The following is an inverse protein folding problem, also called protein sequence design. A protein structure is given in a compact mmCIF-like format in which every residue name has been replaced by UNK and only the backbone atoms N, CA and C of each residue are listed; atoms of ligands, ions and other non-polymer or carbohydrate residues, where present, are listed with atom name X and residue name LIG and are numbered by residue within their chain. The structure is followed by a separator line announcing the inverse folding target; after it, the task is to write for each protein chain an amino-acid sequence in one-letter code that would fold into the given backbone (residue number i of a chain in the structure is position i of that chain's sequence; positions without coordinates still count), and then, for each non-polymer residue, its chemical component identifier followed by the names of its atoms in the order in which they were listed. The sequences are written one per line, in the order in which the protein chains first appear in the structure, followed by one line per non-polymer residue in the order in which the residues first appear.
data_IF_233391820379
#
_entry.id   IF_233391820379
#
_cell.length_a   1.000
_cell.length_b   1.000
_cell.length_c   1.000
_cell.angle_alpha   90.00
_cell.angle_beta   90.00
_cell.angle_gamma   90.00
#
_symmetry.space_group_name_H-M   'P 1'
#
loop_
_entity.id
_entity.type
_entity.pdbx_description
1 polymer ?
#
# COMPACT_ATOMS: atom_id res chain seq x y z
N UNK A 1 6.74 -16.79 13.26
CA UNK A 1 6.38 -15.15 12.75
C UNK A 1 7.01 -14.39 13.42
N UNK A 2 7.99 -13.26 12.40
CA UNK A 2 8.54 -12.27 13.20
C UNK A 2 7.01 -11.45 13.47
N UNK A 3 7.40 -10.39 14.93
CA UNK A 3 6.73 -9.99 15.57
C UNK A 3 6.03 -8.54 14.73
N UNK A 4 7.45 -8.43 13.55
CA UNK A 4 7.18 -7.05 12.76
C UNK A 4 7.05 -7.30 11.93
N UNK A 5 6.10 -6.10 10.95
CA UNK A 5 5.65 -6.07 9.40
C UNK A 5 6.49 -5.32 8.92
N UNK A 6 7.22 -5.51 7.22
CA UNK A 6 7.86 -4.43 6.48
C UNK A 6 7.28 -4.08 5.60
N UNK A 7 6.64 -2.94 5.81
CA UNK A 7 6.04 -2.42 4.25
C UNK A 7 6.89 -1.41 3.66
N UNK A 8 6.70 -1.52 2.47
CA UNK A 8 7.25 -0.77 0.84
C UNK A 8 6.20 -0.01 0.30
N UNK A 9 6.46 1.25 0.27
CA UNK A 9 5.48 2.16 0.01
C UNK A 9 6.21 2.77 -1.60
N UNK A 10 5.36 2.44 -2.69
CA UNK A 10 6.19 2.98 -4.41
C UNK A 10 5.41 4.79 -4.20
N UNK A 11 6.58 5.44 -4.59
CA UNK A 11 6.64 6.53 -4.46
C UNK A 11 5.89 7.50 -5.70
N UNK A 12 5.28 6.78 -6.71
CA UNK A 12 4.62 7.73 -7.60
C UNK A 12 5.97 8.47 -8.73
N UNK A 13 7.01 7.76 -8.43
CA UNK A 13 8.05 8.63 -9.57
C UNK A 13 8.53 7.61 -9.95
N UNK A 14 8.93 6.09 -10.31
CA UNK A 14 9.46 5.17 -11.06
C UNK A 14 8.54 4.88 -12.45
N UNK A 15 8.73 4.21 -13.42
CA UNK A 15 8.54 3.60 -13.98
C UNK A 15 7.56 2.29 -13.35
N UNK A 16 7.09 1.73 -14.38
CA UNK A 16 6.61 0.31 -14.14
C UNK A 16 8.02 -0.74 -14.07
N UNK A 17 8.34 -0.42 -14.85
CA UNK A 17 9.73 -1.29 -15.41
C UNK A 17 10.74 -1.00 -14.25
N UNK A 18 11.15 -0.08 -13.95
CA UNK A 18 11.92 0.40 -12.44
C UNK A 18 11.24 -0.49 -11.15
N UNK A 19 9.97 -0.07 -11.44
CA UNK A 19 9.18 -0.39 -9.78
C UNK A 19 9.20 -2.01 -9.90
N UNK A 20 8.91 -2.56 -10.76
CA UNK A 20 9.30 -4.13 -11.12
C UNK A 20 10.43 -4.63 -10.96
N UNK A 21 11.66 -4.34 -11.57
CA UNK A 21 13.01 -4.86 -11.11
C UNK A 21 13.22 -4.54 -9.69
N UNK A 22 12.89 -3.78 -8.91
CA UNK A 22 12.82 -3.06 -7.36
C UNK A 22 12.23 -4.27 -6.83
N UNK A 23 10.33 -4.48 -6.89
CA UNK A 23 9.86 -5.66 -6.64
C UNK A 23 10.03 -6.86 -6.46
N UNK A 24 10.48 -7.38 -7.25
CA UNK A 24 11.25 -8.83 -7.73
C UNK A 24 12.45 -8.78 -6.60
N UNK A 25 13.23 -8.25 -6.67
CA UNK A 25 14.18 -8.63 -5.70
C UNK A 25 13.27 -8.51 -3.76
N UNK A 26 12.82 -7.93 -3.77
CA UNK A 26 12.26 -7.39 -2.03
C UNK A 26 10.74 -8.22 -2.00
N UNK A 27 10.43 -8.77 -2.77
CA UNK A 27 8.91 -9.54 -1.93
C UNK A 27 9.30 -10.46 -1.24
N UNK A 28 10.48 -11.25 -1.06
CA UNK A 28 10.82 -12.62 -0.51
C UNK A 28 10.81 -12.03 0.89
N UNK A 29 11.40 -10.45 1.29
CA UNK A 29 12.10 -10.16 2.11
C UNK A 29 11.12 -8.75 3.05
N UNK A 30 9.79 -8.34 2.49
CA UNK A 30 9.22 -8.17 3.00
C UNK A 30 7.65 -8.35 2.96
N UNK A 31 6.77 -7.56 3.88
CA UNK A 31 5.16 -8.60 4.33
C UNK A 31 4.67 -7.81 2.64
N UNK A 32 4.35 -6.45 2.81
CA UNK A 32 3.74 -5.87 2.11
C UNK A 32 4.57 -4.87 1.16
N UNK A 33 4.08 -4.65 -0.36
CA UNK A 33 4.89 -3.52 -1.67
C UNK A 33 3.68 -3.16 -1.68
N UNK A 34 2.88 -1.53 -1.43
CA UNK A 34 2.01 -1.02 -1.52
C UNK A 34 2.31 0.25 -2.77
N UNK A 35 1.41 -0.72 -3.96
CA UNK A 35 1.51 0.29 -4.59
C UNK A 35 0.55 1.83 -4.98
N UNK A 36 1.32 2.93 -4.49
CA UNK A 36 0.47 4.23 -4.23
C UNK A 36 0.55 5.14 -5.58
N UNK A 37 0.57 4.62 -6.36
CA UNK A 37 0.17 6.14 -8.41
C UNK A 37 -0.21 6.83 -8.02
N UNK A 38 -0.74 7.84 -7.20
CA UNK A 38 -1.50 9.03 -7.30
C UNK A 38 -1.76 9.70 -8.84
N UNK A 39 -1.12 10.03 -9.59
CA UNK A 39 -0.69 10.30 -10.57
C UNK A 39 -1.45 9.61 -11.53
N UNK A 40 -1.18 8.35 -11.47
CA UNK A 40 -1.67 7.61 -12.50
C UNK A 40 -3.08 7.29 -12.98
N UNK A 41 -3.64 7.28 -14.38
CA UNK A 41 -4.87 6.56 -14.67
C UNK A 41 -5.57 5.10 -13.85
N UNK A 42 -6.51 4.95 -13.76
CA UNK A 42 -6.77 3.37 -13.22
C UNK A 42 -6.01 2.69 -14.17
N UNK A 43 -6.36 2.70 -15.34
CA UNK A 43 -6.18 1.83 -16.27
C UNK A 43 -4.15 1.95 -16.85
N UNK A 44 -3.54 2.44 -16.53
CA UNK A 44 -2.15 2.45 -15.96
C UNK A 44 -1.42 1.97 -15.20
N UNK A 45 -2.53 1.58 -13.92
CA UNK A 45 -2.71 0.93 -12.37
C UNK A 45 -2.44 -0.61 -12.92
N UNK A 46 -3.98 -0.95 -13.67
CA UNK A 46 -3.74 -2.08 -14.22
C UNK A 46 -2.75 -2.63 -14.36
N UNK A 47 -2.19 -2.11 -15.82
CA UNK A 47 -1.34 -2.22 -16.74
C UNK A 47 -0.45 -2.28 -16.21
N UNK A 48 -0.05 -1.51 -14.99
CA UNK A 48 1.31 -1.55 -14.00
C UNK A 48 1.11 -3.08 -13.11
N UNK A 49 0.24 -3.12 -12.11
CA UNK A 49 0.13 -3.92 -11.80
C UNK A 49 0.03 -5.99 -12.74
N UNK A 50 -0.83 -5.65 -13.33
CA UNK A 50 -0.12 -7.08 -14.42
C UNK A 50 1.12 -7.37 -14.49
N UNK A 51 1.59 -6.22 -15.03
CA UNK A 51 3.07 -6.61 -15.10
C UNK A 51 3.95 -6.86 -14.04
N UNK A 52 3.57 -6.55 -13.01
CA UNK A 52 4.43 -6.72 -11.44
C UNK A 52 4.06 -8.96 -11.45
N UNK A 53 2.92 -8.81 -11.71
CA UNK A 53 2.44 -9.93 -11.39
C UNK A 53 2.89 -11.17 -12.44
N UNK A 54 2.96 -10.65 -13.90
CA UNK A 54 3.97 -10.84 -14.64
C UNK A 54 5.26 -12.03 -14.72
N UNK A 55 5.98 -10.66 -14.25
CA UNK A 55 7.33 -10.80 -13.39
C UNK A 55 7.51 -11.77 -12.23
N UNK A 56 6.68 -12.46 -11.78
CA UNK A 56 6.74 -13.51 -11.06
C UNK A 56 6.51 -12.51 -9.19
N UNK A 57 6.26 -11.03 -9.07
CA UNK A 57 5.86 -11.21 -7.55
C UNK A 57 4.52 -11.45 -7.26
N UNK A 58 4.22 -12.28 -6.20
CA UNK A 58 3.32 -12.85 -5.71
C UNK A 58 2.12 -11.55 -4.91
N UNK A 59 0.69 -11.77 -5.66
CA UNK A 59 -0.21 -11.30 -5.55
C UNK A 59 -0.82 -10.76 -4.16
N UNK A 60 -0.26 -12.17 -3.06
CA UNK A 60 -0.57 -11.72 -1.78
C UNK A 60 0.86 -10.52 -1.01
N UNK A 61 1.75 -10.65 -1.73
CA UNK A 61 2.65 -9.12 -1.09
C UNK A 61 2.38 -7.98 -1.48
N UNK A 62 1.48 -8.12 -2.99
CA UNK A 62 0.98 -7.02 -3.71
C UNK A 62 -0.30 -5.88 -2.94
N UNK A 63 0.13 -4.91 -2.79
CA UNK A 63 -1.35 -4.49 -1.65
C UNK A 63 -1.36 -2.48 -2.52
N UNK A 64 -2.75 -2.50 -2.66
CA UNK A 64 -3.06 -1.03 -3.88
C UNK A 64 -3.67 -0.01 -2.94
N UNK A 65 -3.35 1.07 -2.92
CA UNK A 65 -3.62 2.17 -2.18
C UNK A 65 -4.97 2.70 -2.96
N UNK A 66 -5.99 3.20 -2.57
CA UNK A 66 -7.41 3.60 -2.88
C UNK A 66 -8.27 2.66 -3.71
N UNK A 67 -7.74 1.46 -4.30
CA UNK A 67 -8.59 0.98 -5.04
C UNK A 67 -9.51 -0.44 -4.79
N UNK A 68 -10.14 -0.38 -3.50
CA UNK A 68 -10.64 -1.61 -2.92
C UNK A 68 -10.78 -2.75 -4.10
N UNK A 69 -12.16 -2.41 -5.26
CA UNK A 69 -12.30 -3.60 -6.27
C UNK A 69 -11.74 -3.65 -7.37
N UNK A 70 -10.43 -2.71 -6.95
CA UNK A 70 -9.24 -3.60 -8.46
C UNK A 70 -8.28 -4.90 -7.47
N UNK A 71 -8.53 -4.00 -6.37
CA UNK A 71 -7.71 -5.19 -5.54
C UNK A 71 -8.58 -6.30 -5.17
N UNK A 72 -9.39 -6.17 -5.33
CA UNK A 72 -10.09 -7.76 -4.78
C UNK A 72 -9.99 -8.20 -5.77
N UNK A 73 -10.66 -7.88 -7.84
CA UNK A 73 -10.43 -8.30 -8.61
C UNK A 73 -9.37 -9.17 -9.14
N UNK A 74 -8.11 -8.38 -8.97
CA UNK A 74 -6.69 -9.02 -8.64
C UNK A 74 -6.36 -9.90 -7.99
N UNK A 75 -6.76 -10.45 -7.00
CA UNK A 75 -6.95 -11.23 -5.59
C UNK A 75 -5.41 -10.95 -4.94
N UNK A 76 -5.21 -9.51 -5.12
CA UNK A 76 -3.81 -8.81 -4.56
C UNK A 76 -4.37 -9.05 -3.15
N UNK A 77 -2.72 -9.00 -2.34
CA UNK A 77 -3.13 -9.33 -0.80
C UNK A 77 -3.62 -8.41 0.37
N UNK A 78 -3.77 -6.98 -0.12
CA UNK A 78 -4.77 -6.05 0.66
C UNK A 78 -4.87 -4.78 0.16
N UNK A 79 -5.48 -3.48 0.43
CA UNK A 79 -5.69 -2.75 -0.40
C UNK A 79 -5.17 -1.73 1.41
N UNK A 80 -5.05 -0.52 1.06
CA UNK A 80 -4.22 0.23 1.73
C UNK A 80 -5.71 1.63 1.36
N UNK A 81 -6.65 2.17 2.26
CA UNK A 81 -7.57 3.23 2.10
C UNK A 81 -6.79 4.51 2.50
N UNK A 82 -6.60 5.67 1.89
CA UNK A 82 -6.35 7.03 2.21
C UNK A 82 -7.52 7.36 3.44
N UNK A 83 -6.85 8.23 4.42
CA UNK A 83 -7.45 8.39 5.37
C UNK A 83 -8.71 9.37 5.44
N UNK A 84 -9.29 9.91 4.46
CA UNK A 84 -10.06 10.48 4.21
C UNK A 84 -11.37 10.16 3.37
N UNK A 85 -11.26 8.83 3.24
CA UNK A 85 -12.14 8.41 2.39
C UNK A 85 -13.08 7.47 3.25
N UNK A 86 -14.37 7.75 2.73
CA UNK A 86 -15.61 7.23 4.00
C UNK A 86 -15.49 5.76 4.27
N UNK A 87 -16.43 5.19 5.38
CA UNK A 87 -16.69 4.11 5.93
C UNK A 87 -16.11 3.42 4.84
N UNK A 88 -15.61 2.02 5.57
CA UNK A 88 -14.55 0.92 5.16
C UNK A 88 -15.50 0.52 3.88
N UNK A 89 -14.84 -0.10 2.85
CA UNK A 89 -15.77 -1.02 1.36
C UNK A 89 -16.18 -2.03 2.28
N UNK A 90 -17.25 -2.57 2.12
CA UNK A 90 -17.90 -4.08 2.45
C UNK A 90 -17.02 -4.80 1.14
N UNK A 91 -16.02 -5.26 1.56
CA UNK A 91 -15.01 -6.05 0.71
C UNK A 91 -15.88 -7.79 -0.10
N UNK A 92 -16.48 -7.93 -0.79
CA UNK A 92 -16.76 -9.15 -0.75
C UNK A 92 -15.93 -10.31 -0.32
N UNK A 93 -16.54 -10.85 0.54
CA UNK A 93 -15.79 -12.30 0.70
C UNK A 93 -15.98 -13.48 -0.27
N UNK A 94 -15.06 -13.14 -1.33
CA UNK A 94 -14.22 -14.26 -1.94
C UNK A 94 -12.92 -14.84 -1.80
N UNK A 95 -12.44 -15.58 -1.18
CA UNK A 95 -11.30 -16.37 -1.49
C UNK A 95 -10.39 -16.24 -0.10
N UNK A 96 -9.22 -16.01 -0.21
CA UNK A 96 -8.59 -15.35 1.06
C UNK A 96 -8.49 -14.18 1.13
N UNK A 97 -8.90 -13.76 2.95
CA UNK A 97 -9.48 -12.79 3.16
C UNK A 97 -8.25 -11.32 2.86
N UNK A 98 -8.34 -10.69 2.13
CA UNK A 98 -7.66 -9.47 2.10
C UNK A 98 -7.26 -8.81 2.97
N UNK A 99 -6.21 -8.04 3.35
CA UNK A 99 -6.31 -6.97 4.88
C UNK A 99 -6.80 -5.58 3.78
N UNK A 100 -7.56 -4.85 4.95
CA UNK A 100 -7.70 -3.55 4.87
C UNK A 100 -6.64 -3.05 6.02
N UNK A 101 -6.10 -2.17 4.94
CA UNK A 101 -5.16 -1.17 6.14
C UNK A 101 -6.11 0.18 5.94
N UNK A 102 -5.95 1.25 6.75
CA UNK A 102 -6.08 2.80 6.54
C UNK A 102 -5.73 3.71 7.25
N UNK A 103 -4.98 4.56 6.43
CA UNK A 103 -3.87 5.19 6.51
C UNK A 103 -4.93 6.72 7.77
N UNK A 104 -4.51 6.80 8.90
CA UNK A 104 -4.66 7.94 9.84
C UNK A 104 -3.64 8.92 10.69
N UNK A 105 -4.08 10.05 11.21
CA UNK A 105 -3.46 10.81 11.84
C UNK A 105 -3.81 11.30 13.05
N UNK A 106 -4.65 10.58 13.55
CA UNK A 106 -4.97 10.91 15.19
C UNK A 106 -5.33 9.22 15.71
N UNK A 107 -4.75 9.14 16.85
CA UNK A 107 -5.47 8.55 17.40
C UNK A 107 -7.24 8.19 17.99
N UNK A 108 -7.98 9.38 17.90
CA UNK A 108 -9.48 8.98 17.87
C UNK A 108 -9.61 8.23 16.08
N UNK A 109 -9.45 9.23 15.37
CA UNK A 109 -9.33 8.27 14.09
C UNK A 109 -8.76 6.68 13.79
N UNK A 110 -8.11 6.71 14.73
CA UNK A 110 -7.30 5.14 14.71
C UNK A 110 -8.40 4.14 15.40
N UNK A 111 -8.81 4.38 16.89
CA UNK A 111 -10.10 3.85 17.40
C UNK A 111 -11.68 3.49 16.43
N UNK A 112 -11.84 4.73 15.61
CA UNK A 112 -12.77 4.81 14.45
C UNK A 112 -12.97 4.17 13.68
N UNK A 113 -11.40 3.56 13.22
CA UNK A 113 -11.12 2.76 11.32
C UNK A 113 -11.19 1.43 12.56
N UNK A 114 -10.63 1.05 13.24
CA UNK A 114 -10.45 -0.48 14.00
C UNK A 114 -12.07 -0.61 14.17
N UNK A 115 -13.15 0.33 14.83
CA UNK A 115 -14.59 -0.14 14.67
C UNK A 115 -15.29 -0.25 13.47
N UNK A 116 -14.80 0.13 12.43
CA UNK A 116 -15.28 -0.09 11.23
C UNK A 116 -14.95 -1.69 10.59
N UNK A 117 -13.83 -2.33 11.00
CA UNK A 117 -13.08 -3.14 10.57
C UNK A 117 -11.88 -3.41 10.13
N UNK A 118 -10.90 -2.48 10.11
CA UNK A 118 -9.45 -2.19 9.64
C UNK A 118 -9.04 -3.27 10.39
N UNK A 119 -8.08 -4.09 9.65
CA UNK A 119 -7.51 -5.40 9.91
C UNK A 119 -6.11 -4.53 10.43
N UNK A 120 -5.81 -3.34 10.03
CA UNK A 120 -4.37 -2.83 10.61
C UNK A 120 -4.77 -0.80 10.35
N UNK A 121 -3.85 0.19 11.05
CA UNK A 121 -3.86 1.30 10.57
C UNK A 121 -1.96 1.57 10.33
N UNK A 122 -2.01 2.60 9.04
CA UNK A 122 -0.83 3.25 8.86
C UNK A 122 -1.01 4.99 9.79
N UNK A 123 -0.31 4.87 10.94
CA UNK A 123 -0.01 6.10 11.12
C UNK A 123 1.07 7.08 10.94
N UNK A 124 1.13 7.84 9.94
CA UNK A 124 2.15 8.15 9.21
C UNK A 124 2.92 9.87 10.37
N UNK A 125 4.04 10.28 9.44
CA UNK A 125 4.90 11.73 10.38
C UNK A 125 5.03 11.44 11.35
N UNK A 126 5.74 10.23 12.14
CA UNK A 126 6.02 10.06 13.43
C UNK A 126 7.36 10.46 13.40
N UNK A 127 8.40 10.91 12.49
CA UNK A 127 9.54 11.58 12.41
C UNK A 127 9.30 13.08 11.49
N UNK A 128 9.69 14.20 12.31
CA UNK A 128 9.65 15.44 11.97
C UNK A 128 10.18 15.32 10.28
N UNK A 129 9.68 15.64 9.23
CA UNK A 129 9.66 15.72 7.78
C UNK A 129 10.71 17.32 8.12
N UNK A 130 12.02 16.94 7.49
CA UNK A 130 12.68 18.80 7.59
C UNK A 130 12.37 18.66 5.90
N UNK A 131 11.79 19.90 5.65
CA UNK A 131 11.37 20.98 4.53
C UNK A 131 12.67 21.02 3.83
N UNK A 132 12.32 20.43 2.03
CA UNK A 132 13.29 19.84 1.05
C UNK A 132 14.04 20.74 1.04
N UNK A 133 14.55 21.95 1.45
CA UNK A 133 15.50 23.20 1.05
C UNK A 133 16.34 22.93 2.63
N UNK A 134 16.64 22.46 3.53
CA UNK A 134 17.66 22.13 4.78
C UNK A 134 18.55 20.58 4.34
N UNK A 135 19.28 21.10 3.61
CA UNK A 135 20.79 20.69 3.46
C UNK A 135 21.33 20.39 5.17
N UNK A 136 21.22 18.90 5.26
CA UNK A 136 21.85 18.83 6.10
C UNK A 136 23.67 19.27 5.77
N UNK A 137 24.66 19.71 7.51
CA UNK A 137 25.59 20.15 7.05
C UNK A 137 26.61 18.71 6.53
N UNK A 138 27.65 18.95 5.57
CA UNK A 138 28.22 17.11 5.24
C UNK A 138 28.98 17.63 6.24
N UNK A 139 29.09 16.43 7.18
CA UNK A 139 29.98 15.74 7.70
C UNK A 139 31.49 14.86 7.50
#
# INVERSE_FOLDING_TARGET
MSRYELHVVSNGRLTWKELTAIAVNIHPHVTAIHIREKEKSVDEIIEGLQFLLEAGVPAKNLYLNGYPSIAADMQLGGVQMPGHMPPLPTIPGGGSRKRIGVSVHSAEEAKQREREGADYVLYGHIFRRYPSWIRLPEG
#
